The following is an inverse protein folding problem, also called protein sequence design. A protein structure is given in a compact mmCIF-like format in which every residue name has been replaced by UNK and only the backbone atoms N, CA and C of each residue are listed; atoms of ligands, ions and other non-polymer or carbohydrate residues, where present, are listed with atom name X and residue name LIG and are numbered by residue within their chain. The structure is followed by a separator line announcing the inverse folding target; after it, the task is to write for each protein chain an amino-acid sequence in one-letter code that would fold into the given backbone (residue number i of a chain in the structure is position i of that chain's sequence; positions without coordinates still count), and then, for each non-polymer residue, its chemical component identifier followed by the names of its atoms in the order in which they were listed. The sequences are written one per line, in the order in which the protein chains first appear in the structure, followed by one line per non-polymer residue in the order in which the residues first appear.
data_IF_847489929097
#
_entry.id   IF_847489929097
#
_cell.length_a   1.000
_cell.length_b   1.000
_cell.length_c   1.000
_cell.angle_alpha   90.00
_cell.angle_beta   90.00
_cell.angle_gamma   90.00
#
_symmetry.space_group_name_H-M   'P 1'
#
loop_
_entity.id
_entity.type
_entity.pdbx_description
1 polymer ?
#
# COMPACT_ATOMS: atom_id res chain seq x y z
N UNK A 1 16.49 12.32 10.15
CA UNK A 1 16.28 11.33 11.05
C UNK A 1 15.77 10.27 10.09
N UNK A 2 16.29 9.59 9.72
CA UNK A 2 15.16 8.67 8.16
C UNK A 2 15.07 7.04 9.40
N UNK A 3 14.27 6.86 9.34
CA UNK A 3 13.82 5.38 10.06
C UNK A 3 14.36 4.74 8.59
N UNK A 4 15.40 4.31 8.06
CA UNK A 4 15.67 3.26 7.57
C UNK A 4 15.68 1.82 8.34
N UNK A 5 14.96 0.99 8.03
CA UNK A 5 14.72 -0.02 9.15
C UNK A 5 14.71 -0.82 7.61
N UNK A 6 16.11 -1.13 7.99
CA UNK A 6 17.02 -1.91 6.67
C UNK A 6 16.09 -3.74 7.10
N UNK A 7 15.16 -4.34 6.89
CA UNK A 7 15.14 -5.20 6.85
C UNK A 7 15.11 -6.10 5.54
N UNK A 8 16.38 -6.64 5.33
CA UNK A 8 16.85 -6.78 3.79
C UNK A 8 16.46 -8.30 2.88
N UNK A 9 14.72 -8.23 3.96
CA UNK A 9 13.69 -9.42 3.25
C UNK A 9 11.99 -8.73 3.72
N UNK A 10 11.40 -7.34 3.08
CA UNK A 10 10.47 -7.53 2.75
C UNK A 10 10.18 -7.52 1.11
N UNK A 11 9.28 -8.10 1.21
CA UNK A 11 8.39 -8.59 -0.02
C UNK A 11 7.47 -7.08 -0.22
N UNK A 12 7.74 -6.17 -1.56
CA UNK A 12 6.87 -5.30 -1.91
C UNK A 12 5.68 -5.70 -2.23
N UNK A 13 4.50 -5.80 -1.68
CA UNK A 13 3.25 -6.16 -1.96
C UNK A 13 2.49 -4.81 -3.25
N UNK A 14 2.96 -5.35 -4.53
CA UNK A 14 2.60 -4.58 -5.83
C UNK A 14 1.22 -5.36 -6.62
N UNK A 15 0.70 -4.88 -7.19
CA UNK A 15 -0.24 -5.23 -7.84
C UNK A 15 -0.59 -3.89 -9.22
N UNK A 16 -0.01 -4.13 -10.48
CA UNK A 16 -0.31 -3.26 -11.23
C UNK A 16 -2.01 -2.84 -12.01
N UNK A 17 -2.43 -3.82 -11.67
CA UNK A 17 -4.19 -3.47 -11.38
C UNK A 17 -4.39 -2.15 -10.18
N UNK A 18 -3.71 -2.12 -9.09
CA UNK A 18 -4.32 -1.04 -7.93
C UNK A 18 -4.69 0.11 -8.79
N UNK A 19 -5.66 0.67 -8.06
CA UNK A 19 -5.74 1.95 -8.25
C UNK A 19 -4.60 3.21 -7.74
N UNK A 20 -4.45 4.42 -8.37
CA UNK A 20 -3.32 5.00 -7.61
C UNK A 20 -3.55 5.80 -6.67
N UNK A 21 -2.75 5.54 -5.31
CA UNK A 21 -2.87 6.30 -4.22
C UNK A 21 -3.22 7.65 -4.25
N UNK A 22 -2.95 8.59 -4.75
CA UNK A 22 -2.85 9.69 -4.68
C UNK A 22 -3.01 10.36 -6.41
N UNK A 23 -4.13 11.18 -6.49
CA UNK A 23 -4.58 12.46 -7.48
C UNK A 23 -4.23 12.92 -7.60
N UNK A 24 -3.01 13.54 -8.39
CA UNK A 24 -2.65 15.06 -8.80
C UNK A 24 -3.84 15.76 -9.18
N UNK A 25 -3.70 17.25 -8.69
CA UNK A 25 -4.32 17.71 -9.10
C UNK A 25 -4.56 17.98 -10.94
N UNK A 26 -3.37 17.77 -11.77
CA UNK A 26 -3.49 17.65 -13.26
C UNK A 26 -4.12 16.19 -13.81
N UNK A 27 -4.51 15.19 -12.92
CA UNK A 27 -5.77 14.32 -13.17
C UNK A 27 -4.75 13.22 -13.34
N UNK A 28 -3.16 13.20 -12.79
CA UNK A 28 -1.87 12.11 -13.04
C UNK A 28 -2.15 11.56 -11.33
N UNK A 29 -2.44 10.14 -11.82
CA UNK A 29 -2.48 9.40 -10.46
C UNK A 29 -0.95 9.10 -9.83
N UNK A 30 -0.67 8.85 -9.06
CA UNK A 30 0.79 8.13 -8.53
C UNK A 30 0.37 7.27 -7.55
N UNK A 31 1.30 6.37 -6.95
CA UNK A 31 1.04 5.42 -6.15
C UNK A 31 2.63 6.07 -4.75
N UNK A 32 3.06 6.64 -4.46
CA UNK A 32 3.58 7.01 -3.50
C UNK A 32 3.43 6.51 -2.05
N UNK A 33 1.91 5.57 -1.79
CA UNK A 33 2.26 4.28 -0.43
C UNK A 33 2.40 3.20 -0.97
N UNK A 34 3.71 2.64 -0.20
CA UNK A 34 4.31 1.58 -1.00
C UNK A 34 3.58 0.63 0.62
N UNK A 35 3.33 -0.29 -0.08
CA UNK A 35 2.92 -1.64 1.35
C UNK A 35 3.72 -2.87 0.95
N UNK A 36 4.37 -2.94 2.12
CA UNK A 36 5.55 -4.59 2.22
C UNK A 36 4.82 -5.51 3.70
N UNK A 37 5.49 -6.80 3.28
CA UNK A 37 5.04 -7.69 4.28
C UNK A 37 6.14 -8.56 4.64
N UNK A 38 6.44 -9.14 5.66
CA UNK A 38 7.14 -10.56 5.50
C UNK A 38 7.47 -11.35 4.67
N UNK A 39 8.30 -12.23 4.15
CA UNK A 39 8.19 -13.22 3.04
C UNK A 39 6.92 -14.26 3.90
N UNK A 40 7.37 -14.60 4.67
CA UNK A 40 6.90 -15.73 5.52
C UNK A 40 5.34 -15.71 5.66
N UNK A 41 4.92 -14.63 5.67
CA UNK A 41 3.31 -13.78 5.35
C UNK A 41 2.77 -12.99 4.08
N UNK A 42 3.54 -12.80 3.13
CA UNK A 42 3.25 -11.80 2.28
C UNK A 42 1.91 -12.66 1.04
N UNK A 43 2.12 -13.86 1.24
CA UNK A 43 0.72 -14.57 0.69
C UNK A 43 -0.54 -14.65 1.78
N UNK A 44 -0.75 -14.34 2.98
CA UNK A 44 -1.50 -14.41 3.52
C UNK A 44 -1.98 -12.50 3.84
N UNK A 45 -1.55 -11.46 3.49
CA UNK A 45 -1.84 -10.34 3.42
C UNK A 45 -2.16 -9.92 2.06
N UNK A 46 -3.19 -9.18 2.16
CA UNK A 46 -3.81 -8.56 0.51
C UNK A 46 -4.33 -6.81 1.28
N UNK A 47 -4.38 -6.21 0.24
CA UNK A 47 -4.65 -4.98 -0.14
C UNK A 47 -6.21 -4.69 -0.51
N UNK A 48 -6.55 -3.76 0.13
CA UNK A 48 -8.16 -3.20 -0.55
C UNK A 48 -7.58 -1.41 -0.39
N UNK A 49 -8.16 -1.22 -1.62
CA UNK A 49 -7.64 0.42 -1.99
C UNK A 49 -9.19 1.31 -1.72
N UNK A 50 -9.46 1.96 -0.97
CA UNK A 50 -11.05 2.67 -0.51
C UNK A 50 -10.74 4.35 -1.51
N UNK A 51 -12.11 4.73 -2.04
CA UNK A 51 -11.79 5.96 -1.88
C UNK A 51 -13.06 6.94 -0.94
N UNK A 52 -12.13 7.71 -0.62
CA UNK A 52 -13.02 9.19 0.18
C UNK A 52 -12.78 10.72 -0.14
N UNK A 53 -13.94 10.73 -1.14
CA UNK A 53 -14.27 11.91 -1.85
C UNK A 53 -13.69 13.09 -1.09
N UNK A 54 -13.38 12.95 0.14
CA UNK A 54 -12.69 13.89 1.49
C UNK A 54 -11.24 13.99 1.18
N UNK A 55 -10.70 13.13 0.42
CA UNK A 55 -9.05 13.12 0.51
C UNK A 55 -8.58 12.94 -1.13
N UNK A 56 -7.47 13.88 -1.18
CA UNK A 56 -6.72 13.81 -2.87
C UNK A 56 -6.25 12.15 -2.90
N UNK A 57 -5.90 11.52 -1.66
CA UNK A 57 -5.46 10.54 -1.79
C UNK A 57 -6.41 9.33 -1.13
N UNK A 58 -6.16 7.93 -1.67
CA UNK A 58 -6.85 7.04 -1.47
C UNK A 58 -6.50 6.01 0.00
N UNK A 59 -7.17 6.15 0.65
CA UNK A 59 -6.33 5.13 2.08
C UNK A 59 -6.47 3.32 1.39
N UNK A 60 -5.25 3.36 2.19
CA UNK A 60 -5.08 1.65 1.81
C UNK A 60 -5.68 0.98 3.27
N UNK A 61 -6.25 -0.22 2.79
CA UNK A 61 -6.33 -0.73 4.10
C UNK A 61 -5.51 -2.85 3.73
N UNK A 62 -4.74 -3.07 5.06
CA UNK A 62 -3.85 -3.97 4.87
C UNK A 62 -5.01 -5.36 5.90
N UNK A 63 -5.41 -6.00 5.09
CA UNK A 63 -6.06 -7.03 5.16
C UNK A 63 -4.91 -8.41 5.53
N UNK A 64 -5.15 -8.96 6.78
CA UNK A 64 -4.46 -10.05 7.31
C UNK A 64 -5.05 -11.24 7.87
N UNK A 65 -4.82 -12.13 7.42
CA UNK A 65 -5.75 -13.51 8.28
C UNK A 65 -5.34 -14.13 9.43
N UNK A 66 -3.81 -13.20 10.00
CA UNK A 66 -3.38 -13.18 11.19
C UNK A 66 -4.15 -11.92 12.54
N UNK A 67 -5.23 -11.56 11.72
CA UNK A 67 -5.67 -10.18 13.15
C UNK A 67 -6.86 -9.49 12.31
N UNK A 68 -8.09 -10.25 13.35
CA UNK A 68 -9.00 -9.98 13.73
C UNK A 68 -9.48 -8.52 13.92
#
# INVERSE_FOLDING_TARGET
MEALLIYDNLELLLNDSDIPTSLQYNGNGTNPDLTSASPDIADDVGREFIYDPGSEDFEIYIKSRYFD
#
